data_IF_817904221981
#
_entry.id   IF_817904221981
#
_cell.length_a   1.000
_cell.length_b   1.000
_cell.length_c   1.000
_cell.angle_alpha   90.00
_cell.angle_beta   90.00
_cell.angle_gamma   90.00
#
_symmetry.space_group_name_H-M   'P 1'
#
loop_
_entity.id
_entity.type
_entity.pdbx_description
1 polymer ?
#
# COMPACT_ATOMS: atom_id res chain seq x y z
N UNK A 1 24.34 13.58 -61.53
CA UNK A 1 24.34 12.32 -60.46
C UNK A 1 23.94 12.92 -59.52
N UNK A 2 22.83 12.12 -58.86
CA UNK A 2 22.12 12.89 -57.35
C UNK A 2 22.42 11.82 -56.88
N UNK A 3 22.96 12.05 -55.39
CA UNK A 3 23.14 11.41 -54.23
C UNK A 3 21.66 11.42 -53.29
N UNK A 4 21.05 10.20 -53.49
CA UNK A 4 20.07 10.03 -52.26
C UNK A 4 20.58 9.33 -51.30
N UNK A 5 20.29 10.49 -50.33
CA UNK A 5 21.13 9.95 -49.05
C UNK A 5 19.65 9.33 -48.04
N UNK A 6 19.39 7.96 -47.92
CA UNK A 6 18.76 7.63 -46.59
C UNK A 6 18.86 7.70 -45.89
N UNK A 7 17.67 8.19 -44.66
CA UNK A 7 17.92 8.59 -43.71
C UNK A 7 17.33 7.32 -42.97
N UNK A 8 17.61 5.88 -42.57
CA UNK A 8 17.43 5.01 -41.65
C UNK A 8 16.90 5.70 -40.39
N UNK A 9 15.03 6.48 -39.95
CA UNK A 9 14.36 6.76 -38.85
C UNK A 9 15.00 5.14 -38.37
N UNK A 10 15.61 5.16 -36.97
CA UNK A 10 15.84 3.53 -36.37
C UNK A 10 14.30 3.97 -35.55
N UNK A 11 13.23 3.57 -36.14
CA UNK A 11 12.05 3.47 -35.14
C UNK A 11 12.85 2.26 -34.09
N UNK A 12 12.86 3.22 -32.46
CA UNK A 12 12.69 2.32 -31.29
C UNK A 12 11.79 1.33 -31.65
N UNK A 13 11.61 0.34 -31.13
CA UNK A 13 10.79 -0.72 -31.09
C UNK A 13 10.34 -0.73 -29.66
N UNK A 14 9.75 -0.29 -29.42
CA UNK A 14 8.57 -0.26 -27.64
C UNK A 14 7.61 -1.81 -27.55
N UNK A 15 7.95 -2.25 -28.14
CA UNK A 15 7.68 -3.62 -28.21
C UNK A 15 8.36 -4.50 -27.31
N UNK A 16 8.73 -3.94 -25.95
CA UNK A 16 8.62 -4.44 -24.68
C UNK A 16 7.54 -5.59 -24.49
N UNK A 17 8.13 -6.82 -24.83
CA UNK A 17 7.53 -8.07 -25.01
C UNK A 17 7.07 -8.30 -23.45
N UNK A 18 5.90 -7.81 -22.97
CA UNK A 18 4.85 -8.02 -22.31
C UNK A 18 4.17 -9.12 -22.41
N UNK A 19 3.89 -9.90 -23.31
CA UNK A 19 3.28 -11.27 -23.86
C UNK A 19 4.34 -12.26 -24.28
N UNK A 20 5.52 -11.88 -23.90
CA UNK A 20 6.58 -13.04 -24.07
C UNK A 20 6.65 -14.52 -22.89
N UNK A 21 5.02 -15.06 -23.67
CA UNK A 21 5.71 -16.72 -22.89
C UNK A 21 6.26 -17.46 -23.80
N UNK A 22 7.85 -17.26 -22.97
CA UNK A 22 8.89 -18.45 -23.10
C UNK A 22 8.06 -19.57 -22.18
N UNK A 23 8.13 -20.77 -22.86
CA UNK A 23 7.78 -21.68 -22.06
C UNK A 23 9.08 -22.01 -20.94
N UNK A 24 8.93 -21.80 -19.73
CA UNK A 24 9.87 -22.02 -18.65
C UNK A 24 9.91 -23.29 -18.21
N UNK A 25 10.60 -24.11 -18.46
CA UNK A 25 10.63 -25.48 -18.25
C UNK A 25 10.63 -25.64 -16.64
N UNK A 26 9.73 -26.49 -15.87
CA UNK A 26 9.00 -26.30 -14.95
C UNK A 26 10.31 -27.23 -13.92
N UNK A 27 10.89 -26.02 -13.44
CA UNK A 27 11.61 -25.98 -12.18
C UNK A 27 11.55 -27.18 -11.23
N UNK A 28 12.55 -28.07 -10.65
CA UNK A 28 13.38 -28.68 -9.93
C UNK A 28 12.23 -28.24 -8.25
N UNK A 29 11.62 -28.88 -7.86
CA UNK A 29 11.15 -28.80 -6.66
C UNK A 29 11.91 -27.61 -5.65
N UNK A 30 13.47 -28.04 -5.30
CA UNK A 30 14.15 -27.24 -4.96
C UNK A 30 14.63 -25.64 -5.27
N UNK A 31 14.13 -25.72 -6.38
CA UNK A 31 14.12 -24.12 -7.22
C UNK A 31 13.05 -23.54 -6.85
N UNK A 32 12.16 -24.24 -7.09
CA UNK A 32 11.32 -23.65 -6.93
C UNK A 32 10.84 -23.21 -5.05
N UNK A 33 11.50 -24.05 -4.28
CA UNK A 33 11.49 -23.28 -2.65
C UNK A 33 12.36 -22.11 -2.62
N UNK A 34 13.85 -22.51 -3.57
CA UNK A 34 14.43 -21.31 -3.71
C UNK A 34 13.81 -19.99 -4.09
N UNK A 35 12.90 -19.89 -5.01
CA UNK A 35 12.19 -18.97 -5.44
C UNK A 35 11.29 -18.27 -4.85
N UNK A 36 10.83 -19.29 -3.77
CA UNK A 36 9.66 -18.67 -2.84
C UNK A 36 10.32 -17.65 -1.57
N UNK A 37 11.93 -18.06 -1.18
CA UNK A 37 12.39 -17.19 -0.62
C UNK A 37 12.11 -15.46 -0.50
N UNK A 38 12.00 -15.15 0.54
CA UNK A 38 11.92 -13.83 0.57
C UNK A 38 12.99 -12.75 1.35
N UNK A 39 13.20 -11.95 1.27
CA UNK A 39 13.85 -10.63 1.78
C UNK A 39 13.33 -9.63 1.92
N UNK A 40 13.06 -9.18 2.98
CA UNK A 40 12.29 -7.63 2.95
C UNK A 40 12.90 -6.46 2.33
N UNK A 41 12.15 -5.40 1.78
CA UNK A 41 12.93 -4.75 0.70
C UNK A 41 11.61 -3.62 0.79
N UNK A 42 12.06 -2.39 1.37
CA UNK A 42 11.45 -1.54 1.34
C UNK A 42 11.52 -0.70 -0.06
N UNK A 43 10.02 -0.32 -0.18
CA UNK A 43 10.24 0.81 -1.50
C UNK A 43 10.44 1.86 -1.20
N UNK A 44 11.61 2.54 -2.19
CA UNK A 44 12.52 3.86 -2.22
C UNK A 44 11.78 4.61 -3.76
N UNK A 45 11.17 5.50 -3.22
CA UNK A 45 10.46 6.57 -4.14
C UNK A 45 11.47 7.87 -4.04
N UNK A 46 11.74 7.96 -5.83
CA UNK A 46 12.41 9.03 -5.32
C UNK A 46 12.12 10.84 -5.26
N UNK A 47 13.05 11.40 -4.88
CA UNK A 47 12.88 12.49 -4.29
C UNK A 47 12.13 13.73 -5.52
N UNK A 48 10.69 14.23 -5.21
CA UNK A 48 10.66 14.87 -6.30
C UNK A 48 10.85 16.35 -6.43
N UNK A 49 11.02 17.06 -7.34
CA UNK A 49 11.34 18.50 -7.94
C UNK A 49 10.68 19.41 -6.81
N UNK A 50 11.22 20.54 -6.70
CA UNK A 50 10.34 21.30 -5.47
C UNK A 50 9.19 21.55 -5.88
N UNK A 51 9.11 22.37 -7.61
CA UNK A 51 7.85 22.63 -7.72
C UNK A 51 6.82 21.38 -8.52
N UNK A 52 7.08 20.50 -8.39
CA UNK A 52 6.09 19.98 -8.83
C UNK A 52 5.73 18.88 -7.33
N UNK A 53 6.32 18.69 -6.57
CA UNK A 53 5.82 18.44 -5.11
C UNK A 53 4.92 19.52 -4.28
N UNK A 54 5.25 20.81 -4.96
CA UNK A 54 3.93 21.57 -4.71
C UNK A 54 2.53 21.77 -5.35
N UNK A 55 2.75 21.17 -6.29
CA UNK A 55 1.59 20.48 -7.48
C UNK A 55 1.17 19.55 -6.52
N UNK A 56 1.87 18.63 -6.30
CA UNK A 56 1.19 17.39 -5.49
C UNK A 56 0.60 17.35 -4.41
N UNK A 57 0.86 18.89 -3.79
CA UNK A 57 0.35 18.53 -2.18
C UNK A 57 -1.12 19.46 -2.31
N UNK A 58 -1.13 20.74 -3.35
CA UNK A 58 -1.79 21.62 -3.63
C UNK A 58 -3.34 20.17 -4.41
N UNK A 59 -2.79 19.21 -5.03
CA UNK A 59 -3.77 18.41 -5.51
C UNK A 59 -4.25 17.55 -4.75
N UNK A 60 -3.58 17.03 -3.62
CA UNK A 60 -3.84 16.27 -2.39
C UNK A 60 -4.41 17.22 -1.52
N UNK A 61 -4.45 18.24 -1.54
CA UNK A 61 -5.36 18.89 -0.38
C UNK A 61 -6.69 19.17 -1.35
N UNK A 62 -6.91 19.33 -2.75
CA UNK A 62 -7.98 19.98 -3.59
C UNK A 62 -8.92 17.85 -3.36
N UNK A 63 -8.23 17.22 -3.53
CA UNK A 63 -8.80 15.66 -3.44
C UNK A 63 -9.13 15.32 -1.82
N UNK A 64 -8.37 15.69 -1.08
CA UNK A 64 -9.31 15.53 0.69
C UNK A 64 -11.06 16.61 0.90
N UNK A 65 -10.69 17.39 0.06
CA UNK A 65 -12.04 18.32 0.22
C UNK A 65 -12.94 17.89 -1.01
N UNK A 66 -13.03 17.33 -1.28
CA UNK A 66 -13.63 16.75 -2.84
C UNK A 66 -14.29 14.70 -2.73
N UNK A 67 -13.36 14.47 -1.75
CA UNK A 67 -14.10 13.64 -1.50
C UNK A 67 -15.19 13.13 -0.86
N UNK A 68 -15.71 13.93 -0.08
CA UNK A 68 -17.27 13.58 0.17
C UNK A 68 -18.16 14.56 -0.69
N UNK A 69 -17.69 15.50 -1.79
CA UNK A 69 -17.95 16.31 -2.22
C UNK A 69 -18.36 15.66 -3.53
N UNK A 70 -17.70 14.95 -4.11
CA UNK A 70 -17.55 14.15 -5.54
C UNK A 70 -17.86 15.14 -6.68
N UNK A 71 -17.49 16.56 -6.53
CA UNK A 71 -17.34 17.41 -7.38
C UNK A 71 -16.86 17.40 -9.00
N UNK A 72 -17.34 16.79 -10.00
CA UNK A 72 -16.48 16.03 -10.96
C UNK A 72 -15.37 16.91 -12.06
N UNK A 73 -15.50 18.34 -11.13
CA UNK A 73 -15.11 19.72 -12.23
C UNK A 73 -14.09 19.62 -11.06
N UNK A 74 -13.84 19.35 -10.02
CA UNK A 74 -12.86 19.36 -9.06
C UNK A 74 -12.00 18.23 -9.59
N UNK A 75 -12.51 17.26 -9.93
CA UNK A 75 -11.78 16.02 -10.05
C UNK A 75 -11.12 16.01 -11.10
N UNK A 76 -11.47 16.80 -12.33
CA UNK A 76 -10.99 17.25 -13.28
C UNK A 76 -9.63 18.11 -13.40
N UNK A 77 -9.84 18.60 -12.33
CA UNK A 77 -8.56 19.85 -11.79
C UNK A 77 -7.49 18.90 -11.20
N UNK A 78 -7.73 18.08 -10.27
CA UNK A 78 -7.19 17.42 -9.58
C UNK A 78 -6.55 16.25 -10.60
N UNK A 79 -6.65 15.62 -11.24
CA UNK A 79 -6.40 15.08 -12.40
C UNK A 79 -5.30 16.05 -13.23
N UNK A 80 -5.65 17.41 -13.65
CA UNK A 80 -4.78 18.18 -14.61
C UNK A 80 -3.18 18.24 -13.32
N UNK A 81 -3.65 18.88 -12.20
CA UNK A 81 -2.51 18.90 -10.93
C UNK A 81 -1.28 17.20 -11.10
N UNK A 82 -1.90 16.08 -10.91
CA UNK A 82 -1.08 15.16 -10.64
C UNK A 82 -0.32 14.77 -12.16
N UNK A 83 -1.05 15.08 -13.26
CA UNK A 83 -0.48 14.51 -14.35
C UNK A 83 0.36 15.48 -14.46
N UNK A 84 0.19 17.26 -14.32
CA UNK A 84 2.03 18.02 -14.58
C UNK A 84 2.68 17.73 -13.92
N UNK A 85 2.80 17.19 -12.63
CA UNK A 85 3.25 16.92 -11.18
C UNK A 85 4.10 15.56 -11.83
N UNK A 86 3.30 14.89 -11.77
CA UNK A 86 3.79 13.26 -12.25
C UNK A 86 5.03 13.57 -13.97
N UNK A 87 4.28 14.06 -14.58
CA UNK A 87 5.14 14.50 -16.13
C UNK A 87 6.91 15.19 -15.54
N UNK A 88 7.05 16.20 -14.43
CA UNK A 88 7.94 16.92 -13.67
C UNK A 88 8.25 16.10 -12.53
N UNK A 89 8.05 14.33 -12.58
CA UNK A 89 9.27 13.57 -11.96
C UNK A 89 8.41 13.65 -10.56
N UNK A 90 7.41 13.55 -10.03
CA UNK A 90 6.76 13.45 -8.48
C UNK A 90 5.83 12.03 -8.76
N UNK A 91 6.69 10.90 -8.70
CA UNK A 91 6.13 9.41 -8.89
C UNK A 91 4.75 9.10 -8.10
N UNK A 92 4.83 9.92 -6.89
CA UNK A 92 3.57 9.98 -6.01
C UNK A 92 2.44 10.36 -7.22
N UNK A 93 2.78 11.68 -7.18
CA UNK A 93 1.70 12.10 -8.58
C UNK A 93 1.43 10.79 -9.51
N UNK A 94 1.97 10.40 -9.90
CA UNK A 94 1.74 9.10 -11.10
C UNK A 94 1.22 7.99 -10.23
N UNK A 95 1.42 7.48 -8.80
CA UNK A 95 0.99 6.37 -8.38
C UNK A 95 -0.41 6.84 -8.08
N UNK A 96 -0.86 8.38 -7.74
CA UNK A 96 -2.05 8.65 -7.06
C UNK A 96 -2.86 9.02 -8.11
N UNK A 97 -2.23 9.59 -9.33
CA UNK A 97 -3.35 9.66 -11.09
C UNK A 97 -4.00 8.33 -11.51
N UNK A 98 -2.71 7.34 -11.17
CA UNK A 98 -3.01 6.10 -11.56
C UNK A 98 -4.32 4.94 -10.65
N UNK A 99 -3.93 5.70 -9.26
CA UNK A 99 -5.12 4.64 -8.60
C UNK A 99 -6.27 5.40 -8.66
N UNK A 100 -6.57 6.64 -9.10
CA UNK A 100 -7.45 7.79 -8.91
C UNK A 100 -8.11 6.87 -10.33
N UNK A 101 -7.44 6.66 -11.60
CA UNK A 101 -8.14 6.01 -12.36
C UNK A 101 -8.84 4.88 -12.20
N UNK A 102 -8.15 4.28 -11.95
CA UNK A 102 -8.70 2.23 -11.36
C UNK A 102 -10.28 3.00 -10.18
N UNK A 103 -9.99 3.64 -9.90
CA UNK A 103 -11.37 3.85 -9.32
C UNK A 103 -12.61 4.98 -10.12
N UNK A 104 -11.94 5.43 -10.57
CA UNK A 104 -13.03 6.09 -12.15
C UNK A 104 -13.61 7.41 -11.78
N UNK A 105 -12.38 8.45 -10.64
CA UNK A 105 -12.47 9.59 -10.75
C UNK A 105 -11.48 10.59 -11.96
N UNK A 106 -10.47 9.49 -12.32
CA UNK A 106 -9.76 10.41 -13.27
C UNK A 106 -9.66 9.55 -15.12
N UNK A 107 -9.33 10.11 -15.57
CA UNK A 107 -9.42 9.71 -16.75
C UNK A 107 -8.13 9.39 -17.83
N UNK A 108 -7.50 8.10 -17.09
CA UNK A 108 -6.60 7.79 -17.57
C UNK A 108 -6.73 6.24 -18.02
N UNK A 109 -6.59 6.17 -19.60
CA UNK A 109 -6.81 5.56 -20.15
C UNK A 109 -5.71 4.16 -20.82
N UNK A 110 -5.80 3.24 -21.27
CA UNK A 110 -5.22 2.16 -22.54
C UNK A 110 -3.61 2.12 -22.21
N UNK A 111 -3.25 2.38 -23.52
CA UNK A 111 -1.72 2.74 -23.40
C UNK A 111 -0.65 3.35 -22.18
N UNK A 112 -1.79 4.93 -21.64
CA UNK A 112 -1.08 6.07 -21.20
C UNK A 112 -0.73 5.17 -19.51
N UNK A 113 -1.62 4.49 -19.51
CA UNK A 113 -1.53 3.36 -18.04
C UNK A 113 -0.04 2.98 -17.97
N UNK A 114 0.38 2.15 -19.00
CA UNK A 114 1.25 1.39 -19.54
C UNK A 114 2.41 2.12 -19.33
N UNK A 115 2.26 3.28 -19.86
CA UNK A 115 3.72 4.69 -19.82
C UNK A 115 3.74 4.87 -18.61
N UNK A 116 2.90 5.71 -17.56
CA UNK A 116 3.17 5.58 -16.49
C UNK A 116 3.44 4.75 -15.85
N UNK A 117 3.56 3.25 -15.35
CA UNK A 117 3.60 2.74 -14.96
C UNK A 117 5.28 1.84 -15.53
N UNK A 118 5.56 2.07 -17.05
CA UNK A 118 7.15 2.17 -16.90
C UNK A 118 7.94 3.03 -16.25
N UNK A 119 7.48 4.46 -16.55
CA UNK A 119 8.29 5.64 -15.70
C UNK A 119 8.43 5.43 -14.09
N UNK A 120 7.18 4.94 -13.47
CA UNK A 120 7.47 4.00 -12.40
C UNK A 120 8.76 3.33 -12.11
N UNK A 121 8.78 2.41 -13.46
CA UNK A 121 9.70 1.17 -13.08
C UNK A 121 11.08 1.76 -13.46
N UNK A 122 11.43 2.53 -14.14
CA UNK A 122 12.58 3.00 -14.63
C UNK A 122 13.31 4.22 -13.89
N UNK A 123 12.37 4.44 -13.03
CA UNK A 123 12.82 5.40 -11.49
C UNK A 123 13.20 4.22 -10.44
N UNK A 124 12.91 2.99 -10.91
CA UNK A 124 13.04 2.01 -9.63
C UNK A 124 11.92 2.24 -8.59
N UNK A 125 10.73 2.51 -8.55
CA UNK A 125 9.55 2.63 -8.06
C UNK A 125 8.50 0.99 -8.16
N UNK A 126 8.88 0.08 -7.15
CA UNK A 126 8.19 -1.07 -7.42
C UNK A 126 6.75 -0.74 -7.86
N UNK A 127 6.30 0.15 -7.19
CA UNK A 127 4.68 -0.03 -7.21
C UNK A 127 4.49 0.28 -9.08
N UNK A 128 5.55 0.34 -9.93
CA UNK A 128 5.15 0.24 -11.08
C UNK A 128 4.80 -0.96 -11.65
N UNK A 129 5.52 -2.01 -10.98
CA UNK A 129 5.42 -3.71 -11.47
C UNK A 129 4.03 -4.56 -11.09
N UNK A 130 3.96 -3.31 -10.51
CA UNK A 130 2.30 -3.84 -9.32
C UNK A 130 1.27 -3.34 -10.10
N UNK A 131 1.48 -2.06 -10.81
CA UNK A 131 0.18 -1.33 -11.48
C UNK A 131 0.41 -2.96 -13.10
N UNK A 132 1.37 -2.72 -13.64
CA UNK A 132 1.41 -3.67 -14.69
C UNK A 132 0.65 -5.15 -14.39
N UNK A 133 0.98 -5.74 -13.31
CA UNK A 133 0.40 -7.02 -12.38
C UNK A 133 -1.49 -7.09 -12.32
N UNK A 134 -1.56 -5.51 -11.79
CA UNK A 134 -2.98 -5.30 -12.20
C UNK A 134 -3.49 -5.38 -13.05
N UNK A 135 -3.00 -4.86 -14.66
CA UNK A 135 -3.58 -4.52 -15.92
C UNK A 135 -3.86 -5.95 -16.50
N UNK A 136 -2.45 -7.21 -15.86
CA UNK A 136 -2.77 -8.28 -16.57
C UNK A 136 -3.53 -9.27 -16.08
N UNK A 137 -3.86 -8.72 -14.97
CA UNK A 137 -5.28 -10.01 -14.06
C UNK A 137 -6.11 -9.30 -14.54
N UNK A 138 -6.55 -8.35 -14.74
CA UNK A 138 -8.17 -7.66 -15.11
C UNK A 138 -8.31 -7.66 -16.34
N UNK A 139 -7.24 -7.66 -17.54
CA UNK A 139 -7.47 -7.77 -19.28
C UNK A 139 -7.62 -6.18 -19.32
N UNK A 140 -6.78 -5.22 -18.84
CA UNK A 140 -6.91 -3.62 -18.70
C UNK A 140 -5.67 -2.82 -19.57
N UNK A 141 -5.79 -1.92 -19.57
CA UNK A 141 -4.83 -0.96 -20.21
C UNK A 141 -3.80 -1.40 -21.61
N UNK A 142 -4.56 -1.86 -22.14
CA UNK A 142 -4.66 -2.37 -23.69
C UNK A 142 -3.52 -4.05 -23.56
N UNK A 143 -3.61 -4.61 -22.66
CA UNK A 143 -3.18 -5.65 -22.13
C UNK A 143 -4.10 -6.80 -21.94
N UNK A 144 -4.32 -8.22 -22.91
CA UNK A 144 -5.01 -9.68 -22.45
C UNK A 144 -4.78 -9.80 -21.20
N UNK A 145 -5.97 -10.85 -20.97
CA UNK A 145 -5.69 -10.65 -18.71
C UNK A 145 -4.88 -12.32 -19.09
N UNK A 146 -4.19 -12.47 -18.22
CA UNK A 146 -3.15 -13.38 -18.15
C UNK A 146 -2.66 -13.25 -16.85
N UNK A 147 -3.08 -13.99 -15.71
CA UNK A 147 -2.91 -14.13 -14.55
C UNK A 147 -2.09 -14.54 -14.12
N UNK A 148 -0.85 -15.73 -14.72
CA UNK A 148 0.65 -16.01 -14.71
C UNK A 148 1.15 -15.17 -14.70
N UNK A 149 1.34 -14.38 -15.61
CA UNK A 149 2.50 -13.25 -15.53
C UNK A 149 1.77 -12.07 -14.70
N UNK A 150 0.43 -11.86 -14.28
CA UNK A 150 0.39 -10.89 -13.48
C UNK A 150 1.26 -11.34 -12.06
N UNK A 151 0.86 -12.71 -11.74
CA UNK A 151 1.66 -13.31 -10.01
C UNK A 151 3.28 -13.15 -10.73
N UNK A 152 3.65 -13.24 -11.61
CA UNK A 152 5.13 -12.58 -11.79
C UNK A 152 5.73 -11.48 -11.71
N UNK A 153 4.72 -10.48 -12.14
CA UNK A 153 4.38 -8.99 -11.97
C UNK A 153 4.16 -8.52 -10.28
N UNK A 154 3.23 -9.25 -9.71
CA UNK A 154 3.41 -8.77 -8.34
C UNK A 154 4.22 -9.98 -7.47
N UNK A 155 4.74 -10.87 -8.01
CA UNK A 155 5.79 -11.01 -7.42
C UNK A 155 7.02 -10.05 -7.46
N UNK A 156 7.58 -9.79 -8.55
CA UNK A 156 8.66 -8.88 -8.73
C UNK A 156 8.53 -7.58 -8.26
N UNK A 157 7.27 -7.09 -8.30
CA UNK A 157 6.93 -5.70 -7.47
C UNK A 157 7.19 -6.15 -5.69
N UNK A 158 7.00 -7.29 -5.27
CA UNK A 158 7.21 -7.53 -3.95
C UNK A 158 8.42 -7.62 -3.54
N UNK A 159 9.05 -7.92 -4.16
CA UNK A 159 10.49 -8.10 -4.00
C UNK A 159 11.57 -7.30 -4.20
N UNK A 160 10.99 -6.15 -4.93
CA UNK A 160 11.52 -4.76 -5.04
C UNK A 160 10.84 -3.81 -3.72
N UNK A 161 10.67 -4.57 -3.39
CA UNK A 161 9.64 -3.50 -2.24
C UNK A 161 8.49 -3.09 -1.99
N UNK A 162 7.44 -3.24 -2.96
CA UNK A 162 6.15 -2.61 -3.22
C UNK A 162 5.57 -3.26 -2.00
N UNK A 163 4.71 -2.59 -1.22
CA UNK A 163 3.99 -3.40 0.01
C UNK A 163 2.59 -3.88 -0.16
N UNK A 164 2.25 -2.90 -1.54
CA UNK A 164 0.98 -3.40 -1.71
C UNK A 164 1.28 -4.89 -2.51
N UNK A 165 2.43 -5.27 -3.35
CA UNK A 165 2.40 -6.23 -3.97
C UNK A 165 2.62 -7.46 -2.92
N UNK A 166 3.58 -7.18 -1.78
CA UNK A 166 4.04 -8.29 -0.66
C UNK A 166 2.77 -8.60 -0.14
N UNK A 167 1.82 -7.89 0.44
CA UNK A 167 0.44 -7.72 1.12
C UNK A 167 -0.44 -8.96 -0.12
N UNK A 168 -0.11 -8.98 -1.60
CA UNK A 168 -1.12 -9.21 -2.40
C UNK A 168 -0.49 -10.85 -2.58
N UNK A 169 1.01 -10.67 -2.66
CA UNK A 169 1.32 -12.31 -2.87
C UNK A 169 1.71 -12.76 -1.61
N UNK A 170 1.23 -12.30 -0.38
CA UNK A 170 1.01 -12.73 0.45
C UNK A 170 0.12 -13.86 1.41
N UNK A 171 -1.11 -12.83 0.75
CA UNK A 171 -2.30 -13.64 0.66
C UNK A 171 -2.43 -14.79 0.06
N UNK A 172 -1.89 -15.03 -1.38
CA UNK A 172 -1.99 -15.90 -2.00
C UNK A 172 -0.71 -17.27 -1.50
N UNK A 173 -0.28 -16.90 -0.35
CA UNK A 173 0.84 -17.96 -0.16
C UNK A 173 0.14 -18.13 0.80
N UNK A 174 -0.70 -17.69 1.80
CA UNK A 174 -0.98 -17.96 3.14
C UNK A 174 -2.23 -18.75 3.13
N UNK A 175 -3.26 -18.52 2.71
CA UNK A 175 -4.22 -19.54 2.88
C UNK A 175 -4.46 -21.14 2.05
N UNK A 176 -3.17 -21.18 1.51
CA UNK A 176 -3.51 -22.08 0.88
C UNK A 176 -2.16 -23.77 1.39
N UNK A 177 -1.55 -22.90 2.05
CA UNK A 177 -0.71 -23.23 3.39
C UNK A 177 0.80 -23.46 2.39
N UNK A 178 1.44 -23.49 1.52
CA UNK A 178 2.21 -23.23 0.49
C UNK A 178 3.17 -22.27 1.02
N UNK A 179 3.42 -21.35 1.52
CA UNK A 179 4.66 -21.11 1.91
C UNK A 179 4.37 -19.99 3.29
N UNK A 180 3.56 -20.69 4.48
CA UNK A 180 2.91 -19.77 5.05
C UNK A 180 4.21 -18.58 6.11
N UNK A 181 5.48 -19.48 6.40
CA UNK A 181 6.54 -18.91 6.98
C UNK A 181 6.61 -17.03 5.60
N UNK A 182 6.69 -17.25 4.54
CA UNK A 182 7.06 -16.23 3.92
C UNK A 182 5.60 -15.78 3.49
N UNK A 183 4.65 -15.95 3.58
CA UNK A 183 3.42 -14.92 3.91
C UNK A 183 3.54 -14.09 4.92
N UNK A 184 3.86 -14.89 6.57
CA UNK A 184 3.99 -13.81 7.37
C UNK A 184 5.22 -12.84 6.76
N UNK A 185 6.57 -13.42 6.58
CA UNK A 185 7.41 -12.10 6.50
C UNK A 185 7.17 -10.86 5.41
N UNK A 186 6.42 -11.43 4.23
CA UNK A 186 5.60 -10.40 3.26
C UNK A 186 4.74 -9.25 4.45
N UNK A 187 3.77 -9.84 5.16
CA UNK A 187 2.61 -9.13 5.37
C UNK A 187 3.30 -8.42 6.36
N UNK A 188 4.36 -8.49 7.25
CA UNK A 188 5.50 -8.32 8.45
C UNK A 188 6.31 -6.65 7.31
N UNK A 189 6.73 -7.18 6.48
CA UNK A 189 7.36 -6.14 5.78
C UNK A 189 5.93 -5.15 5.07
N UNK A 190 5.49 -5.32 4.84
CA UNK A 190 4.69 -4.31 3.89
C UNK A 190 3.93 -3.70 5.42
N UNK A 191 3.57 -4.03 6.50
CA UNK A 191 3.25 -3.83 7.32
C UNK A 191 4.46 -2.36 8.09
N UNK A 192 5.39 -2.75 8.38
CA UNK A 192 6.89 -1.77 8.34
C UNK A 192 6.99 -0.65 7.64
N UNK A 193 6.02 -1.01 6.06
CA UNK A 193 6.03 -0.03 5.22
C UNK A 193 4.54 1.01 5.06
N UNK A 194 3.65 0.62 6.66
CA UNK A 194 2.48 1.49 6.74
C UNK A 194 1.20 1.23 6.32
N UNK A 195 1.53 -0.44 5.66
CA UNK A 195 0.42 -1.45 4.67
C UNK A 195 -0.69 -1.46 6.08
N UNK A 196 -1.43 -0.89 6.36
CA UNK A 196 -2.63 -1.07 7.96
C UNK A 196 -3.07 -2.47 7.73
N UNK A 197 -3.25 -2.81 6.30
CA UNK A 197 -4.58 -4.27 6.62
C UNK A 197 -3.58 -5.10 6.44
N UNK A 198 -2.14 -5.37 6.18
CA UNK A 198 -0.95 -5.78 6.16
C UNK A 198 -0.75 -6.59 7.73
N UNK A 199 -0.78 -5.35 8.60
CA UNK A 199 -0.69 -5.14 10.03
C UNK A 199 -1.70 -6.15 10.89
N UNK A 200 -3.20 -6.06 10.24
CA UNK A 200 -4.56 -6.29 10.93
C UNK A 200 -4.79 -7.47 10.48
N UNK A 201 -4.12 -8.29 9.65
CA UNK A 201 -3.89 -9.57 9.06
C UNK A 201 -2.81 -10.54 9.21
N UNK A 202 -1.66 -10.02 9.96
CA UNK A 202 -0.78 -10.76 10.46
C UNK A 202 -0.58 -10.87 11.54
N UNK A 203 -1.54 -10.32 12.41
CA UNK A 203 -1.89 -10.33 13.76
C UNK A 203 -2.62 -11.80 14.36
N UNK A 204 -3.45 -11.66 13.24
CA UNK A 204 -4.46 -13.20 13.22
C UNK A 204 -3.83 -14.02 13.57
N UNK A 205 -3.00 -14.29 12.16
CA UNK A 205 -1.48 -15.17 12.44
C UNK A 205 -1.30 -15.66 13.62
N UNK A 206 -0.28 -14.55 14.28
CA UNK A 206 0.28 -14.48 15.55
C UNK A 206 -0.35 -14.71 16.52
N UNK A 207 -1.47 -14.66 16.84
CA UNK A 207 -2.40 -14.66 17.73
C UNK A 207 -2.53 -16.11 18.32
N UNK A 208 -3.14 -16.22 16.67
CA UNK A 208 -3.68 -17.93 16.74
C UNK A 208 -1.81 -18.96 16.77
N UNK A 209 -0.49 -18.25 16.35
CA UNK A 209 0.43 -19.16 17.45
C UNK A 209 0.69 -18.55 18.66
N UNK A 210 -0.05 -18.52 19.60
CA UNK A 210 -0.10 -17.76 20.69
C UNK A 210 1.11 -16.27 21.19
N UNK A 211 1.62 -16.05 20.04
CA UNK A 211 2.81 -14.63 19.99
C UNK A 211 1.70 -13.86 20.70
N UNK A 212 1.02 -13.37 21.22
CA UNK A 212 0.46 -12.57 21.55
C UNK A 212 1.36 -10.51 21.87
N UNK A 213 2.30 -10.62 22.42
CA UNK A 213 3.29 -9.51 22.39
C UNK A 213 3.60 -9.08 20.50
N UNK A 214 4.05 -10.02 19.97
CA UNK A 214 4.31 -9.94 18.64
C UNK A 214 2.81 -9.45 18.09
N UNK A 215 1.65 -10.02 17.97
CA UNK A 215 0.45 -9.35 17.61
C UNK A 215 0.05 -7.91 17.82
N UNK A 216 0.49 -7.70 19.48
CA UNK A 216 -0.02 -6.49 19.71
C UNK A 216 1.12 -5.15 19.18
N UNK A 217 2.47 -6.07 19.21
CA UNK A 217 3.22 -5.00 17.68
C UNK A 217 2.77 -4.05 16.47
N UNK A 218 2.12 -5.42 15.96
CA UNK A 218 2.07 -5.22 14.36
C UNK A 218 0.58 -4.57 14.65
N UNK A 219 -0.32 -4.80 15.18
CA UNK A 219 -1.84 -3.97 15.41
C UNK A 219 -1.15 -2.68 15.74
N UNK A 220 -0.39 -2.56 16.89
CA UNK A 220 0.18 -1.10 16.89
C UNK A 220 0.57 -0.24 15.74
N UNK A 221 1.37 -0.97 14.69
CA UNK A 221 2.17 -0.64 13.42
C UNK A 221 0.50 -0.12 12.38
N UNK A 222 -0.43 -1.03 12.63
CA UNK A 222 -1.98 -0.52 11.81
C UNK A 222 -2.41 0.38 12.21
N UNK A 223 -2.82 0.31 13.64
CA UNK A 223 -3.29 1.87 14.28
C UNK A 223 -2.31 2.87 13.51
N UNK A 224 -1.03 2.77 13.92
CA UNK A 224 0.22 4.40 13.21
C UNK A 224 0.00 4.33 11.43
N UNK A 225 -0.36 3.38 10.77
CA UNK A 225 -1.20 3.25 9.52
C UNK A 225 -2.56 3.44 9.21
N UNK A 226 -3.68 3.63 10.23
CA UNK A 226 -4.92 4.25 9.91
C UNK A 226 -5.84 2.99 10.21
N UNK A 227 -5.54 1.82 9.94
CA UNK A 227 -6.31 0.42 10.27
C UNK A 227 -7.18 0.42 11.21
N UNK A 228 -8.34 0.88 11.00
CA UNK A 228 -9.57 1.21 12.43
C UNK A 228 -9.56 -0.18 12.88
N UNK A 229 -9.61 -0.82 12.31
CA UNK A 229 -10.02 -2.81 12.71
C UNK A 229 -8.46 -3.07 13.64
N UNK A 230 -7.29 -2.86 13.90
CA UNK A 230 -6.00 -2.59 14.38
C UNK A 230 -6.41 -2.09 15.74
N UNK A 231 -7.14 -0.66 15.87
CA UNK A 231 -7.68 0.32 16.92
C UNK A 231 -8.43 -0.93 18.13
N UNK A 232 -9.53 -0.96 17.30
CA UNK A 232 -10.86 -1.88 17.28
C UNK A 232 -10.41 -3.35 17.92
N UNK A 233 -9.12 -3.97 17.92
CA UNK A 233 -8.81 -5.12 18.55
C UNK A 233 -7.62 -5.23 19.59
N UNK A 234 -6.91 -4.05 19.91
CA UNK A 234 -6.47 -3.21 20.72
C UNK A 234 -7.03 -3.02 22.22
N UNK A 235 -8.46 -2.43 21.36
CA UNK A 235 -9.01 -1.70 22.42
C UNK A 235 -9.82 -2.78 23.35
N UNK A 236 -10.85 -3.58 22.85
CA UNK A 236 -11.28 -4.73 23.03
C UNK A 236 -10.02 -5.71 23.78
N UNK A 237 -8.95 -5.91 23.42
CA UNK A 237 -8.20 -7.03 23.88
C UNK A 237 -7.94 -6.32 25.36
N UNK A 238 -7.50 -5.48 25.23
CA UNK A 238 -7.06 -4.81 27.02
C UNK A 238 -8.27 -4.42 27.88
N UNK A 239 -9.23 -4.77 27.28
CA UNK A 239 -10.49 -5.41 27.91
C UNK A 239 -10.17 -6.84 29.02
N UNK A 240 -9.00 -7.71 28.60
CA UNK A 240 -9.06 -8.99 29.09
C UNK A 240 -9.76 -10.05 28.92
N UNK A 241 -10.42 -10.13 27.92
CA UNK A 241 -11.60 -11.12 27.11
C UNK A 241 -11.52 -12.45 27.51
N UNK A 242 -12.31 -13.29 27.52
CA UNK A 242 -11.89 -14.70 28.07
C UNK A 242 -11.07 -15.52 26.89
N UNK A 243 -10.34 -16.07 27.00
CA UNK A 243 -9.61 -17.08 26.21
C UNK A 243 -9.60 -17.86 24.86
N UNK A 244 -11.52 -17.76 25.14
CA UNK A 244 -12.68 -18.24 24.41
C UNK A 244 -12.67 -16.94 23.34
N UNK A 245 -12.99 -15.72 23.63
CA UNK A 245 -12.87 -14.94 22.72
C UNK A 245 -11.42 -15.21 21.41
N UNK A 246 -11.84 -16.04 20.68
CA UNK A 246 -10.77 -16.05 19.51
C UNK A 246 -10.64 -14.64 18.77
N UNK A 247 -11.64 -13.54 18.94
CA UNK A 247 -11.82 -12.17 17.59
C UNK A 247 -10.80 -11.38 18.79
N UNK A 248 -10.50 -11.41 20.07
CA UNK A 248 -10.10 -10.34 20.53
C UNK A 248 -9.38 -10.89 21.98
N UNK A 249 -9.14 -11.98 22.01
CA UNK A 249 -8.02 -12.48 23.03
C UNK A 249 -6.79 -12.44 22.54
N UNK A 250 -6.10 -11.07 23.61
CA UNK A 250 -4.41 -10.98 23.12
C UNK A 250 -3.41 -11.30 24.03
N UNK A 251 -3.86 -12.15 25.08
CA UNK A 251 -3.06 -12.74 26.34
C UNK A 251 -2.69 -11.18 27.26
N UNK A 252 -3.45 -10.12 27.03
CA UNK A 252 -3.12 -8.67 27.96
C UNK A 252 -3.86 -8.68 28.97
N UNK A 253 -3.37 -8.77 30.47
CA UNK A 253 -3.82 -7.79 31.53
C UNK A 253 -4.90 -6.61 31.47
N UNK A 254 -5.72 -6.70 32.25
CA UNK A 254 -7.14 -5.46 31.65
C UNK A 254 -6.35 -4.38 31.85
N UNK A 255 -6.16 -3.29 31.39
CA UNK A 255 -5.59 -2.03 31.32
C UNK A 255 -7.15 -1.42 30.47
N UNK A 256 -8.13 -0.58 31.14
CA UNK A 256 -9.12 0.22 31.19
C UNK A 256 -8.74 1.68 30.22
N UNK A 257 -7.99 2.08 30.87
CA UNK A 257 -7.47 3.55 30.49
C UNK A 257 -6.71 3.08 28.72
N UNK A 258 -6.08 2.08 28.38
CA UNK A 258 -5.51 1.92 27.80
C UNK A 258 -6.61 1.29 26.46
N UNK A 259 -7.60 0.63 26.87
CA UNK A 259 -8.77 0.25 25.74
C UNK A 259 -9.69 1.78 25.43
N UNK A 260 -9.39 2.48 26.75
CA UNK A 260 -10.60 3.46 26.09
C UNK A 260 -9.83 4.61 25.64
N UNK A 261 -8.85 4.82 25.09
CA UNK A 261 -7.79 5.19 24.31
C UNK A 261 -7.62 5.08 23.06
N UNK A 262 -7.44 3.60 22.79
CA UNK A 262 -7.50 2.98 21.52
C UNK A 262 -9.07 3.14 20.80
N UNK A 263 -10.04 2.43 21.84
CA UNK A 263 -11.07 2.75 21.25
C UNK A 263 -11.65 4.21 20.79
N UNK A 264 -11.11 6.11 21.29
CA UNK A 264 -11.17 6.60 20.70
C UNK A 264 -10.85 6.61 19.84
N UNK A 265 -9.71 6.65 19.28
CA UNK A 265 -8.31 6.33 17.90
C UNK A 265 -8.82 5.32 17.29
N UNK A 266 -10.07 4.20 17.30
CA UNK A 266 -11.31 3.47 16.51
C UNK A 266 -11.96 4.08 16.26
N UNK A 267 -12.61 5.23 16.59
CA UNK A 267 -13.76 5.84 16.15
C UNK A 267 -13.26 7.31 15.45
N UNK A 268 -12.34 7.56 15.74
CA UNK A 268 -11.30 8.36 14.50
C UNK A 268 -11.23 7.96 13.62
N UNK A 269 -10.69 6.80 13.89
CA UNK A 269 -10.17 5.99 12.35
C UNK A 269 -11.51 5.61 11.59
N UNK A 270 -12.05 5.32 11.89
CA UNK A 270 -13.34 4.35 11.54
C UNK A 270 -14.52 5.32 10.85
N UNK A 271 -14.70 6.58 11.58
CA UNK A 271 -15.50 7.92 11.04
C UNK A 271 -14.56 8.88 9.94
N UNK A 272 -13.37 8.98 9.74
CA UNK A 272 -12.53 9.77 8.68
C UNK A 272 -12.04 8.71 8.02
N UNK A 273 -12.50 7.39 7.48
CA UNK A 273 -11.62 6.25 6.81
C UNK A 273 -11.57 6.79 5.44
N UNK A 274 -12.79 7.34 4.94
CA UNK A 274 -13.03 7.75 3.61
C UNK A 274 -11.35 9.25 3.37
N UNK A 275 -10.60 9.62 4.12
CA UNK A 275 -9.72 11.13 3.94
C UNK A 275 -8.09 10.42 4.50
N UNK A 276 -8.37 8.63 4.68
CA UNK A 276 -7.03 7.77 5.19
C UNK A 276 -6.61 8.38 6.36
N UNK A 277 -7.01 8.56 7.07
CA UNK A 277 -6.39 9.03 8.80
C UNK A 277 -4.99 8.28 8.86
N UNK A 278 -3.94 8.49 9.57
CA UNK A 278 -2.98 7.74 10.35
C UNK A 278 -2.60 8.17 11.80
N UNK A 279 -2.28 7.73 12.35
CA UNK A 279 -1.47 7.87 13.82
C UNK A 279 0.00 7.74 13.87
N UNK A 280 0.88 8.54 13.32
CA UNK A 280 2.48 7.80 13.55
C UNK A 280 2.62 8.75 15.03
N UNK A 281 2.54 9.08 15.20
CA UNK A 281 2.63 9.29 17.01
C UNK A 281 1.75 8.46 18.06
N UNK A 282 1.78 7.35 17.44
CA UNK A 282 0.92 6.17 18.50
C UNK A 282 1.56 5.99 19.90
N UNK A 283 2.55 5.59 19.25
CA UNK A 283 4.11 5.45 20.44
C UNK A 283 4.60 5.97 21.61
N UNK A 284 3.91 7.07 21.05
CA UNK A 284 4.28 8.68 21.35
C UNK A 284 2.82 8.77 22.73
N UNK A 285 1.86 8.86 22.09
CA UNK A 285 0.67 8.92 23.12
C UNK A 285 0.37 8.02 23.75
N UNK A 286 0.28 6.35 23.31
CA UNK A 286 -0.29 5.44 23.95
C UNK A 286 0.85 3.79 23.31
N UNK A 287 1.86 3.99 24.22
CA UNK A 287 3.19 2.89 24.22
C UNK A 287 2.48 1.70 24.78
N UNK A 288 3.10 0.55 24.71
CA UNK A 288 2.45 -0.77 24.40
C UNK A 288 3.38 -1.12 25.43
N UNK A 289 2.27 -2.00 26.68
CA UNK A 289 3.29 -2.45 28.25
C UNK A 289 4.49 -3.11 27.45
N UNK A 290 5.43 -3.16 28.33
CA UNK A 290 5.15 -3.00 29.83
C UNK A 290 5.14 -1.34 30.08
N UNK A 291 5.26 -0.52 29.15
CA UNK A 291 5.62 1.09 29.35
C UNK A 291 4.26 1.66 30.13
N UNK A 292 4.48 2.81 30.77
CA UNK A 292 3.65 3.46 31.49
C UNK A 292 2.60 4.41 30.60
N UNK A 293 1.44 4.43 30.87
CA UNK A 293 0.91 5.48 29.86
C UNK A 293 1.35 7.17 30.28
N UNK A 294 1.37 8.15 28.98
CA UNK A 294 1.91 9.54 29.40
C UNK A 294 0.25 10.30 29.50
N UNK A 295 0.47 11.17 30.05
CA UNK A 295 -0.48 12.47 30.33
C UNK A 295 -1.21 12.40 28.35
N UNK A 296 -2.55 12.46 28.13
CA UNK A 296 -2.90 12.58 26.93
C UNK A 296 -4.30 13.21 26.70
N UNK A 297 -4.23 14.72 26.34
CA UNK A 297 -5.63 15.03 26.45
C UNK A 297 -6.63 14.86 25.27
N UNK A 298 -6.64 13.69 24.37
CA UNK A 298 -7.41 13.36 23.66
C UNK A 298 -7.42 13.66 22.56
N UNK A 299 -6.58 14.43 21.67
CA UNK A 299 -6.32 14.64 20.58
C UNK A 299 -5.39 13.80 19.80
N UNK A 300 -5.75 14.33 18.48
CA UNK A 300 -4.51 13.44 17.12
C UNK A 300 -4.09 14.63 16.44
N UNK A 301 -2.97 14.82 16.29
CA UNK A 301 -2.10 15.42 15.43
C UNK A 301 -3.10 15.99 14.05
N UNK A 302 -3.18 14.08 13.76
CA UNK A 302 -4.07 14.10 12.39
C UNK A 302 -5.34 14.74 12.04
N UNK A 303 -5.96 14.59 12.78
CA UNK A 303 -7.48 15.22 13.43
C UNK A 303 -7.37 16.60 13.35
N UNK A 304 -6.53 17.40 14.11
CA UNK A 304 -6.54 18.49 13.87
C UNK A 304 -6.00 19.29 13.01
N UNK A 305 -4.73 18.62 12.26
CA UNK A 305 -4.56 19.22 10.94
C UNK A 305 -5.08 18.80 9.78
N UNK A 306 -6.52 18.01 9.70
CA UNK A 306 -7.60 17.92 9.21
C UNK A 306 -8.76 18.89 9.21
N UNK A 307 -8.77 18.78 10.43
CA UNK A 307 -9.79 20.36 10.67
C UNK A 307 -9.79 21.51 10.22
N UNK A 308 -8.26 21.97 10.35
CA UNK A 308 -7.50 23.53 10.17
C UNK A 308 -7.68 23.13 8.42
N UNK A 309 -7.76 22.58 7.79
CA UNK A 309 -7.83 22.46 6.41
C UNK A 309 -6.52 23.32 5.26
N UNK A 310 -5.60 23.24 6.39
CA UNK A 310 -4.63 24.24 5.64
C UNK A 310 -4.10 23.52 4.31
N UNK A 311 -3.56 24.20 3.03
CA UNK A 311 -3.45 23.79 1.72
C UNK A 311 -2.38 23.21 2.30
#
# INVERSE_FOLDING_TARGET
VLLLSCLLLAACDLDGDFNNTKDYPLNPLTEIKANLAFSCVHETIPASPTDANTLFQYARWLQKNNQLKQDKSVDTEIERLYRIASENGNYKANINLQNGAMRGHFNVRGEEHLRMSQQLIDAGVATGYYFVGVFLKNGSAGLKQDTEMALRHYRKAADQGSAEAQYYVADKLGPKKIAPAVARQMRKCAAEQGHGRAAAMLSIYLRDEEKYNEAIEVLQMGVAAGESTSASRLSKGFLNPAPSNQSYYLGQQEDLERAARYEKIWRVLANYSYANPTVPDINEILPLPPAQLPPWDGKLQWLEAHLANVP
#
